data_IF_518635547452
#
_entry.id   IF_518635547452
#
_cell.length_a   1.000
_cell.length_b   1.000
_cell.length_c   1.000
_cell.angle_alpha   90.00
_cell.angle_beta   90.00
_cell.angle_gamma   90.00
#
_symmetry.space_group_name_H-M   'P 1'
#
loop_
_entity.id
_entity.type
_entity.pdbx_description
1 polymer ?
#
# COMPACT_ATOMS: atom_id res chain seq x y z
N UNK A 1 -10.39 -32.24 18.20
CA UNK A 1 -9.83 -31.07 17.85
C UNK A 1 -9.44 -32.20 16.40
N UNK A 2 -8.90 -31.10 15.78
CA UNK A 2 -8.77 -31.10 14.28
C UNK A 2 -6.97 -31.66 14.13
N UNK A 3 -6.88 -32.61 13.30
CA UNK A 3 -5.47 -32.84 13.43
C UNK A 3 -4.34 -31.93 12.68
N UNK A 4 -5.08 -30.48 12.39
CA UNK A 4 -3.95 -29.29 12.42
C UNK A 4 -4.13 -28.66 13.59
N UNK A 5 -4.71 -29.04 14.84
CA UNK A 5 -4.94 -27.92 15.98
C UNK A 5 -3.79 -29.10 16.93
N UNK A 6 -3.75 -30.33 16.50
CA UNK A 6 -3.06 -31.22 17.29
C UNK A 6 -1.58 -31.01 16.71
N UNK A 7 -1.09 -30.55 15.49
CA UNK A 7 0.23 -30.70 15.03
C UNK A 7 0.97 -29.02 15.81
N UNK A 8 0.31 -28.32 15.86
CA UNK A 8 0.70 -26.87 16.43
C UNK A 8 1.66 -27.49 17.95
N UNK A 9 0.29 -27.93 18.85
CA UNK A 9 0.94 -28.34 20.14
C UNK A 9 1.78 -29.46 20.24
N UNK A 10 1.56 -30.61 19.44
CA UNK A 10 2.76 -31.60 19.30
C UNK A 10 3.99 -30.57 19.22
N UNK A 11 4.16 -29.67 18.06
CA UNK A 11 5.37 -29.03 17.80
C UNK A 11 6.11 -28.06 19.13
N UNK A 12 5.20 -27.69 20.04
CA UNK A 12 5.46 -27.00 21.26
C UNK A 12 6.25 -27.54 22.52
N UNK A 13 5.33 -28.96 22.20
CA UNK A 13 6.02 -30.41 23.48
C UNK A 13 6.90 -30.74 22.66
N UNK A 14 7.37 -31.18 22.07
CA UNK A 14 8.44 -31.39 21.00
C UNK A 14 9.60 -30.56 20.92
N UNK A 15 9.43 -29.10 21.15
CA UNK A 15 10.86 -28.15 21.73
C UNK A 15 10.91 -28.22 23.35
N UNK A 16 9.97 -28.59 24.25
CA UNK A 16 10.46 -28.52 25.49
C UNK A 16 10.95 -29.79 25.89
N UNK A 17 10.54 -31.03 25.49
CA UNK A 17 11.33 -32.20 25.09
C UNK A 17 12.61 -32.49 24.63
N UNK A 18 13.22 -31.48 23.72
CA UNK A 18 13.89 -31.07 22.78
C UNK A 18 15.17 -30.82 24.03
N UNK A 19 14.62 -29.88 25.27
CA UNK A 19 15.65 -28.54 26.04
C UNK A 19 15.88 -30.06 27.38
N UNK A 20 15.32 -31.00 27.12
CA UNK A 20 15.67 -31.89 28.39
C UNK A 20 16.42 -33.15 28.03
N UNK A 21 15.64 -33.91 27.19
CA UNK A 21 16.36 -34.89 26.44
C UNK A 21 17.38 -34.83 25.39
N UNK A 22 18.18 -35.56 25.91
CA UNK A 22 19.42 -35.51 24.86
C UNK A 22 19.09 -36.08 23.25
N UNK A 23 19.56 -35.76 22.44
CA UNK A 23 18.70 -36.29 20.92
C UNK A 23 20.28 -36.72 19.77
N UNK A 24 19.91 -37.63 19.39
CA UNK A 24 21.03 -38.81 18.92
C UNK A 24 21.54 -37.53 17.61
N UNK A 25 22.40 -37.59 17.15
CA UNK A 25 23.23 -36.68 16.14
C UNK A 25 22.52 -36.90 14.53
N UNK A 26 21.54 -38.04 14.05
CA UNK A 26 20.84 -37.90 13.22
C UNK A 26 19.98 -37.49 13.25
N UNK A 27 19.35 -37.13 14.89
CA UNK A 27 17.73 -36.73 14.56
C UNK A 27 18.03 -34.77 14.53
N UNK A 28 19.15 -34.49 15.04
CA UNK A 28 19.89 -33.47 15.70
C UNK A 28 20.05 -32.25 14.00
N UNK A 29 20.87 -33.67 13.46
CA UNK A 29 20.89 -33.37 11.91
C UNK A 29 19.40 -33.02 11.31
N UNK A 30 18.43 -34.14 11.16
CA UNK A 30 17.23 -33.99 10.21
C UNK A 30 16.25 -32.66 10.91
N UNK A 31 16.59 -32.48 12.37
CA UNK A 31 15.40 -31.37 12.49
C UNK A 31 16.66 -29.54 12.34
N UNK A 32 17.77 -29.69 12.10
CA UNK A 32 18.32 -28.13 11.96
C UNK A 32 17.93 -28.48 9.76
N UNK A 33 17.73 -29.19 9.26
CA UNK A 33 17.51 -29.57 8.17
C UNK A 33 15.83 -28.60 7.99
N UNK A 34 15.09 -29.39 8.51
CA UNK A 34 13.80 -28.76 8.79
C UNK A 34 13.82 -27.72 9.21
N UNK A 35 14.37 -27.09 10.14
CA UNK A 35 14.65 -25.42 10.80
C UNK A 35 15.03 -24.41 8.84
N UNK A 36 16.20 -25.08 8.69
CA UNK A 36 16.31 -24.34 7.30
C UNK A 36 15.37 -24.26 6.01
N UNK A 37 14.86 -25.60 5.66
CA UNK A 37 13.36 -26.01 5.32
C UNK A 37 12.53 -24.67 5.32
N UNK A 38 12.19 -25.13 6.33
CA UNK A 38 11.19 -23.81 6.81
C UNK A 38 11.27 -22.49 6.83
N UNK A 39 12.84 -22.07 7.41
CA UNK A 39 12.93 -21.05 6.74
C UNK A 39 13.30 -20.37 5.34
N UNK A 40 13.68 -21.19 3.86
CA UNK A 40 13.48 -20.88 3.43
C UNK A 40 11.88 -21.17 2.60
N UNK A 41 11.17 -21.63 3.06
CA UNK A 41 9.59 -21.55 2.70
C UNK A 41 8.73 -20.22 2.83
N UNK A 42 9.10 -19.31 4.31
CA UNK A 42 8.82 -18.19 4.78
C UNK A 42 9.44 -17.48 4.33
N UNK A 43 10.51 -17.41 3.61
CA UNK A 43 11.05 -16.24 3.14
C UNK A 43 10.61 -16.46 1.10
N UNK A 44 10.28 -17.45 0.80
CA UNK A 44 9.96 -17.67 -0.60
C UNK A 44 8.50 -17.59 -0.52
N UNK A 45 7.71 -17.60 0.77
CA UNK A 45 6.03 -17.62 0.95
C UNK A 45 6.17 -15.68 0.82
N UNK A 46 6.74 -15.03 1.78
CA UNK A 46 7.17 -13.74 1.66
C UNK A 46 7.42 -12.62 0.94
N UNK A 47 8.19 -13.29 -0.24
CA UNK A 47 8.60 -12.76 -1.80
C UNK A 47 7.41 -13.15 -2.66
N UNK A 48 6.59 -14.00 -2.46
CA UNK A 48 5.62 -13.92 -3.46
C UNK A 48 4.17 -13.68 -2.98
N UNK A 49 3.76 -13.25 -1.98
CA UNK A 49 2.53 -12.62 -1.42
C UNK A 49 2.26 -11.05 -2.15
N UNK A 50 1.05 -10.83 -2.59
CA UNK A 50 0.69 -9.39 -2.86
C UNK A 50 0.21 -8.13 -1.61
N UNK A 51 -0.29 -8.52 -0.83
CA UNK A 51 -0.53 -7.55 0.47
C UNK A 51 0.10 -8.94 2.08
N UNK A 52 0.35 -8.16 2.88
CA UNK A 52 0.88 -8.41 4.14
C UNK A 52 -0.12 -9.33 4.27
N UNK A 53 -1.22 -8.95 4.99
CA UNK A 53 -2.84 -9.69 5.38
C UNK A 53 -2.91 -11.19 4.48
N UNK A 54 -1.95 -11.39 3.69
CA UNK A 54 -2.30 -12.62 3.20
C UNK A 54 -1.52 -13.84 3.74
N UNK A 55 -0.13 -13.31 4.51
CA UNK A 55 0.69 -13.95 5.89
C UNK A 55 0.03 -13.76 7.26
N UNK A 56 -1.24 -13.45 7.70
CA UNK A 56 -1.08 -12.98 8.60
C UNK A 56 -1.24 -14.01 9.82
N UNK A 57 -0.73 -15.34 10.03
CA UNK A 57 0.13 -15.81 10.80
C UNK A 57 1.34 -15.71 10.99
N UNK A 58 2.38 -15.37 10.22
CA UNK A 58 3.63 -14.85 10.07
C UNK A 58 4.19 -14.30 11.35
N UNK A 59 3.51 -13.71 12.22
CA UNK A 59 3.66 -13.33 13.68
C UNK A 59 4.11 -14.04 14.38
N UNK A 60 3.08 -15.19 14.72
CA UNK A 60 3.12 -16.44 15.52
C UNK A 60 3.98 -17.72 15.46
N UNK A 61 4.04 -17.89 13.98
CA UNK A 61 5.02 -18.76 13.16
C UNK A 61 6.13 -18.30 13.66
N UNK A 62 6.59 -17.29 13.44
CA UNK A 62 8.03 -16.13 13.75
C UNK A 62 8.26 -16.68 15.46
N UNK A 63 7.03 -16.61 16.06
CA UNK A 63 7.60 -17.09 17.58
C UNK A 63 8.10 -18.40 17.62
N UNK A 64 7.10 -19.43 17.31
CA UNK A 64 7.58 -21.03 16.96
C UNK A 64 8.34 -21.29 16.35
N UNK A 65 8.90 -21.02 15.27
CA UNK A 65 10.15 -20.94 14.31
C UNK A 65 11.44 -20.47 15.07
N UNK A 66 11.29 -19.38 16.21
CA UNK A 66 12.40 -18.99 16.92
C UNK A 66 12.51 -20.23 17.81
N UNK A 67 11.57 -20.48 18.50
CA UNK A 67 11.53 -21.63 20.02
C UNK A 67 11.78 -22.78 19.60
N UNK A 68 11.61 -22.93 18.56
CA UNK A 68 12.36 -23.90 18.08
C UNK A 68 13.77 -23.98 17.49
N UNK A 69 14.06 -23.04 17.01
CA UNK A 69 15.64 -22.90 17.09
C UNK A 69 16.25 -22.53 18.07
N UNK A 70 15.92 -22.11 19.34
CA UNK A 70 16.47 -21.69 20.41
C UNK A 70 16.30 -23.50 21.02
N UNK A 71 15.56 -24.09 21.03
CA UNK A 71 15.48 -25.88 21.13
C UNK A 71 16.51 -26.13 20.83
N UNK A 72 16.83 -26.03 19.70
CA UNK A 72 17.89 -26.83 18.84
C UNK A 72 19.09 -26.16 19.43
N UNK A 73 19.40 -25.38 19.79
CA UNK A 73 20.67 -24.31 19.99
C UNK A 73 20.94 -25.37 21.13
N UNK A 74 20.23 -25.12 22.18
CA UNK A 74 20.41 -25.62 23.75
C UNK A 74 20.94 -27.64 23.52
N UNK A 75 19.93 -27.95 22.14
CA UNK A 75 20.18 -29.64 21.74
C UNK A 75 21.40 -29.53 21.88
N UNK A 76 22.31 -29.03 20.48
CA UNK A 76 23.58 -29.04 19.64
C UNK A 76 24.65 -28.47 20.70
N UNK A 77 24.51 -27.67 21.39
CA UNK A 77 25.31 -27.38 22.65
C UNK A 77 25.65 -28.32 23.77
N UNK A 78 24.77 -28.87 23.79
CA UNK A 78 24.67 -30.27 24.77
C UNK A 78 25.33 -31.10 24.12
N UNK A 79 24.64 -31.40 22.96
CA UNK A 79 25.88 -32.58 21.56
C UNK A 79 27.16 -32.31 21.82
N UNK A 80 27.45 -31.19 21.80
CA UNK A 80 29.01 -30.48 21.28
C UNK A 80 30.02 -30.25 22.79
N UNK A 81 29.25 -30.32 24.20
CA UNK A 81 29.82 -30.38 24.99
C UNK A 81 30.24 -31.39 25.59
N UNK A 82 29.19 -32.25 24.91
CA UNK A 82 28.86 -33.51 26.61
C UNK A 82 29.88 -34.81 25.41
N UNK A 83 29.34 -34.68 24.43
CA UNK A 83 30.25 -36.04 23.40
C UNK A 83 31.19 -35.63 22.35
N UNK A 84 31.55 -34.09 22.12
CA UNK A 84 32.44 -33.81 21.11
C UNK A 84 31.65 -34.23 19.92
N UNK A 85 30.59 -34.40 20.20
CA UNK A 85 30.04 -34.31 18.43
C UNK A 85 28.39 -33.31 18.03
N UNK A 86 28.52 -33.14 17.22
CA UNK A 86 26.93 -32.12 17.00
C UNK A 86 26.22 -32.55 15.71
N UNK A 87 25.86 -33.40 15.36
CA UNK A 87 25.51 -34.46 13.73
C UNK A 87 26.22 -33.87 12.83
N UNK A 88 26.10 -34.55 11.44
CA UNK A 88 26.83 -34.80 10.39
C UNK A 88 26.56 -33.46 9.41
N UNK A 89 25.61 -32.92 10.19
CA UNK A 89 25.47 -31.58 9.04
C UNK A 89 26.18 -30.00 9.86
N UNK A 90 26.32 -30.13 10.55
CA UNK A 90 27.18 -29.12 11.63
C UNK A 90 28.53 -29.44 11.26
N UNK A 91 28.93 -30.78 11.56
CA UNK A 91 30.38 -31.21 11.07
C UNK A 91 30.86 -30.62 9.68
N UNK A 92 29.95 -30.95 8.94
CA UNK A 92 30.34 -30.99 7.49
C UNK A 92 30.42 -29.27 7.25
N UNK A 93 29.24 -28.06 7.66
CA UNK A 93 29.14 -26.63 7.66
C UNK A 93 30.59 -26.36 8.15
N UNK A 94 30.91 -26.83 9.56
CA UNK A 94 32.21 -26.43 10.37
C UNK A 94 33.47 -27.17 9.41
N UNK A 95 33.42 -27.87 8.99
CA UNK A 95 35.10 -27.99 7.77
C UNK A 95 34.75 -27.17 6.97
N UNK A 96 33.83 -26.83 6.27
CA UNK A 96 33.42 -26.11 4.53
C UNK A 96 34.34 -24.49 5.35
N UNK A 97 33.75 -24.42 6.40
CA UNK A 97 34.04 -22.78 6.83
C UNK A 97 35.61 -22.40 7.03
N UNK A 98 36.17 -23.40 8.09
CA UNK A 98 37.26 -23.52 8.46
C UNK A 98 38.28 -24.18 7.26
N UNK A 99 38.17 -24.36 6.32
CA UNK A 99 39.25 -24.76 5.48
C UNK A 99 40.66 -25.74 5.65
N UNK A 100 40.44 -26.06 7.21
CA UNK A 100 42.00 -26.79 7.69
C UNK A 100 42.72 -25.74 8.27
N UNK A 101 42.34 -24.52 8.52
CA UNK A 101 42.58 -23.34 9.47
C UNK A 101 41.85 -23.14 10.27
N UNK A 102 41.47 -23.59 11.45
CA UNK A 102 40.39 -23.08 12.32
C UNK A 102 40.34 -21.75 13.08
N UNK A 103 41.51 -21.22 12.92
CA UNK A 103 41.92 -19.46 13.59
C UNK A 103 40.93 -18.45 12.51
N UNK A 104 41.09 -19.41 10.51
CA UNK A 104 40.64 -18.30 9.77
C UNK A 104 38.89 -18.44 9.83
N UNK A 105 38.91 -19.71 9.77
CA UNK A 105 37.61 -19.98 9.78
C UNK A 105 36.49 -19.21 11.07
N UNK A 106 37.08 -19.52 12.24
CA UNK A 106 36.87 -18.24 13.47
C UNK A 106 36.62 -16.87 13.12
N UNK A 107 37.77 -16.09 12.55
CA UNK A 107 37.62 -14.61 12.11
C UNK A 107 36.80 -14.83 11.14
N UNK A 108 36.34 -15.51 10.64
CA UNK A 108 35.08 -15.50 9.05
C UNK A 108 33.76 -15.43 9.96
N UNK A 109 33.57 -16.45 10.95
CA UNK A 109 33.14 -16.31 11.53
C UNK A 109 32.16 -15.60 12.23
N UNK A 110 33.29 -15.00 13.16
CA UNK A 110 32.98 -13.54 13.78
C UNK A 110 32.55 -12.34 13.06
N UNK A 111 33.20 -12.25 11.75
CA UNK A 111 32.21 -11.09 10.78
C UNK A 111 31.12 -11.99 10.30
N UNK A 112 30.56 -12.77 9.92
CA UNK A 112 29.29 -13.30 9.92
C UNK A 112 28.47 -12.45 10.70
N UNK A 113 28.79 -13.15 12.18
CA UNK A 113 28.01 -12.79 13.29
C UNK A 113 27.70 -11.59 13.71
N UNK A 114 28.79 -10.95 13.39
CA UNK A 114 28.46 -9.65 13.58
C UNK A 114 27.42 -8.79 12.44
N UNK A 115 27.89 -9.54 11.35
CA UNK A 115 27.15 -8.81 9.86
C UNK A 115 25.36 -9.14 10.15
N UNK A 116 25.69 -10.34 10.75
CA UNK A 116 24.09 -10.94 10.89
C UNK A 116 23.64 -10.16 11.98
N UNK A 117 24.09 -10.06 13.26
CA UNK A 117 23.53 -9.01 14.31
C UNK A 117 23.35 -7.46 14.27
N UNK A 118 24.58 -6.95 13.91
CA UNK A 118 23.84 -5.46 13.52
C UNK A 118 23.33 -5.38 12.13
N UNK A 119 23.64 -5.66 11.37
CA UNK A 119 23.28 -5.22 10.12
C UNK A 119 21.65 -5.89 9.78
N UNK A 120 21.64 -6.92 9.75
CA UNK A 120 20.31 -7.41 9.66
C UNK A 120 19.53 -7.63 10.78
N UNK A 121 19.22 -8.21 11.84
CA UNK A 121 18.44 -8.53 12.59
C UNK A 121 18.31 -7.05 13.45
N UNK A 122 19.05 -6.47 13.92
CA UNK A 122 19.03 -4.87 14.55
C UNK A 122 18.02 -4.12 13.28
N UNK A 123 18.45 -4.28 11.68
CA UNK A 123 18.19 -3.65 10.61
C UNK A 123 16.98 -3.74 10.58
N UNK A 124 16.20 -5.34 10.53
CA UNK A 124 14.88 -5.95 10.29
C UNK A 124 14.23 -5.08 11.98
N UNK A 125 14.66 -5.67 13.10
CA UNK A 125 13.86 -5.25 14.10
C UNK A 125 13.21 -3.74 13.99
N UNK A 126 14.28 -2.67 14.11
CA UNK A 126 14.30 -1.09 13.44
C UNK A 126 13.07 -1.01 11.95
N UNK A 127 13.13 -1.74 11.18
CA UNK A 127 12.57 -1.39 10.13
C UNK A 127 10.93 -1.93 10.24
N UNK A 128 10.58 -2.94 11.20
CA UNK A 128 9.53 -4.11 11.78
C UNK A 128 9.16 -2.59 12.75
N UNK A 129 9.74 -2.06 13.65
CA UNK A 129 8.82 -1.21 14.88
C UNK A 129 8.43 0.39 14.46
N UNK A 130 9.04 0.47 13.20
CA UNK A 130 9.07 1.85 12.46
C UNK A 130 7.54 1.34 11.58
N UNK A 131 7.72 0.54 10.91
CA UNK A 131 6.48 0.48 10.07
C UNK A 131 5.17 0.11 10.70
N UNK A 132 5.39 -0.74 11.56
CA UNK A 132 4.54 -0.82 12.67
C UNK A 132 3.57 0.21 13.38
N UNK A 133 4.55 1.10 13.93
CA UNK A 133 4.32 2.48 14.18
C UNK A 133 3.74 3.36 13.08
N UNK A 134 4.39 3.43 12.40
CA UNK A 134 3.80 4.42 11.64
C UNK A 134 2.38 4.05 10.63
N UNK A 135 2.29 2.48 10.72
CA UNK A 135 0.80 1.81 9.84
C UNK A 135 -0.29 2.28 11.16
N UNK A 136 0.15 1.43 12.11
CA UNK A 136 -0.63 1.80 13.49
C UNK A 136 -1.73 3.33 13.79
N UNK A 137 -0.81 4.52 13.69
CA UNK A 137 -0.58 5.93 13.80
C UNK A 137 -1.43 6.44 12.26
N UNK A 138 -0.90 5.52 11.48
CA UNK A 138 -2.14 6.07 10.60
C UNK A 138 -3.52 4.99 10.43
N UNK A 139 -4.16 4.38 11.12
CA UNK A 139 -4.95 3.92 11.02
C UNK A 139 -6.09 4.56 11.61
N UNK A 140 -6.17 5.74 11.97
CA UNK A 140 -7.72 6.60 12.65
C UNK A 140 -7.80 7.59 11.30
N UNK A 141 -6.80 7.86 10.51
CA UNK A 141 -6.98 8.17 9.34
C UNK A 141 -7.75 7.64 8.12
N UNK A 142 -7.55 6.52 7.94
CA UNK A 142 -7.98 5.09 7.14
C UNK A 142 -9.61 4.96 7.68
N UNK A 143 -9.64 4.75 9.04
CA UNK A 143 -11.09 4.94 9.50
C UNK A 143 -11.79 5.66 9.61
N UNK A 144 -11.68 7.41 9.61
CA UNK A 144 -12.00 8.66 8.82
C UNK A 144 -12.45 8.56 7.70
N UNK A 145 -11.52 8.27 7.02
CA UNK A 145 -11.82 8.09 4.95
C UNK A 145 -12.85 6.82 4.92
N UNK A 146 -13.27 5.89 5.48
CA UNK A 146 -13.73 4.91 5.37
C UNK A 146 -15.68 5.71 5.89
N UNK A 147 -15.65 6.20 7.25
CA UNK A 147 -16.80 7.17 7.64
C UNK A 147 -17.14 8.46 6.71
N UNK A 148 -16.25 9.11 6.03
CA UNK A 148 -16.16 9.76 5.15
C UNK A 148 -16.95 9.25 3.52
N UNK A 149 -16.52 8.19 3.28
CA UNK A 149 -16.58 7.40 1.83
C UNK A 149 -18.20 7.13 2.10
N UNK A 150 -18.74 6.53 3.41
CA UNK A 150 -20.06 5.88 3.57
C UNK A 150 -21.04 7.36 4.14
N UNK A 151 -20.79 8.18 4.42
CA UNK A 151 -21.09 9.42 4.56
C UNK A 151 -21.27 10.02 3.27
N UNK A 152 -20.81 10.32 2.19
CA UNK A 152 -20.63 10.52 1.60
C UNK A 152 -21.37 9.85 -0.16
N UNK A 153 -21.79 8.44 0.28
CA UNK A 153 -22.19 7.62 -0.15
C UNK A 153 -21.72 6.36 -1.69
N UNK A 154 -20.47 6.65 -1.51
CA UNK A 154 -19.31 6.24 -2.30
C UNK A 154 -19.49 4.84 -1.92
N UNK A 155 -19.73 4.27 -0.70
CA UNK A 155 -19.84 2.47 -0.24
C UNK A 155 -20.87 2.69 0.60
N UNK A 156 -21.34 1.37 0.42
CA UNK A 156 -22.00 0.90 1.37
C UNK A 156 -21.85 0.41 2.47
N UNK A 157 -23.21 -0.02 3.68
CA UNK A 157 -22.52 -0.43 4.99
C UNK A 157 -21.73 -1.92 5.20
N UNK A 158 -22.25 -2.47 3.99
CA UNK A 158 -21.15 -4.09 4.02
C UNK A 158 -19.86 -3.79 3.36
N UNK A 159 -19.44 -2.83 2.93
CA UNK A 159 -18.00 -2.28 2.25
C UNK A 159 -17.43 -1.90 3.54
N UNK A 160 -18.15 -0.70 3.97
CA UNK A 160 -17.45 -0.47 5.32
C UNK A 160 -17.13 -1.23 6.26
N UNK A 161 -18.10 -1.91 6.64
CA UNK A 161 -17.70 -3.18 7.73
C UNK A 161 -16.54 -4.01 7.31
N UNK A 162 -16.00 -4.33 5.95
CA UNK A 162 -15.65 -5.52 5.41
C UNK A 162 -13.82 -4.37 5.46
N UNK A 163 -14.02 -3.24 5.10
CA UNK A 163 -12.52 -2.13 4.79
C UNK A 163 -12.53 -1.99 6.92
N UNK A 164 -13.19 -1.91 7.17
CA UNK A 164 -12.89 -1.57 9.36
C UNK A 164 -12.18 -3.17 9.57
N UNK A 165 -12.87 -4.28 9.30
CA UNK A 165 -12.20 -5.52 9.72
C UNK A 165 -10.89 -5.90 8.78
N UNK A 166 -10.62 -5.00 7.54
CA UNK A 166 -9.74 -5.28 6.80
C UNK A 166 -8.21 -4.22 8.06
N UNK A 167 -8.79 -3.36 8.25
CA UNK A 167 -8.07 -2.13 9.26
C UNK A 167 -7.63 -3.25 10.78
N UNK A 168 -8.58 -3.78 11.22
CA UNK A 168 -8.58 -4.50 12.36
C UNK A 168 -7.37 -5.40 12.43
N UNK A 169 -7.63 -5.88 11.68
CA UNK A 169 -6.93 -6.81 11.21
C UNK A 169 -5.45 -6.62 10.99
N UNK A 170 -5.11 -6.04 10.10
CA UNK A 170 -3.81 -5.11 9.93
C UNK A 170 -3.36 -4.61 11.17
N UNK A 171 -4.23 -4.14 11.68
CA UNK A 171 -3.63 -3.32 13.22
C UNK A 171 -2.74 -4.02 14.14
N UNK A 172 -3.87 -5.48 14.00
CA UNK A 172 -4.09 -6.88 15.26
C UNK A 172 -1.94 -7.87 14.66
N UNK A 173 -2.17 -7.61 13.38
CA UNK A 173 -0.70 -7.74 12.37
C UNK A 173 0.47 -7.14 12.50
N UNK A 174 0.27 -5.78 12.68
CA UNK A 174 1.36 -5.04 13.04
C UNK A 174 1.93 -5.01 14.39
N UNK A 175 0.23 -4.72 15.23
CA UNK A 175 0.91 -4.95 17.03
C UNK A 175 1.48 -6.35 17.36
N UNK A 176 1.59 -7.50 16.34
CA UNK A 176 1.92 -8.87 17.03
C UNK A 176 2.98 -8.90 16.30
N UNK A 177 3.36 -8.02 15.19
CA UNK A 177 5.00 -8.29 14.80
C UNK A 177 5.86 -7.09 15.96
N UNK A 178 5.68 -6.36 15.97
CA UNK A 178 6.47 -5.33 17.03
C UNK A 178 6.63 -6.16 18.09
N UNK A 179 5.94 -7.09 18.55
CA UNK A 179 6.30 -8.07 19.81
C UNK A 179 7.26 -9.21 18.99
N UNK A 180 7.11 -9.84 17.94
CA UNK A 180 7.55 -10.97 17.51
C UNK A 180 9.09 -10.57 16.93
N UNK A 181 9.41 -9.05 16.31
CA UNK A 181 10.74 -8.93 15.78
C UNK A 181 11.61 -8.96 17.49
N UNK A 182 11.03 -8.26 18.60
CA UNK A 182 12.04 -8.65 19.92
C UNK A 182 12.32 -9.75 20.04
N UNK A 183 11.72 -11.05 19.70
CA UNK A 183 12.26 -12.51 19.49
C UNK A 183 13.30 -12.27 18.94
N UNK A 184 12.89 -12.34 17.90
CA UNK A 184 14.21 -13.19 16.76
C UNK A 184 14.95 -11.86 17.38
N UNK A 185 15.20 -10.51 17.92
CA UNK A 185 16.73 -10.12 18.56
C UNK A 185 16.88 -10.89 19.87
N UNK A 186 16.24 -10.90 20.48
CA UNK A 186 16.97 -11.89 22.02
C UNK A 186 17.00 -13.86 21.41
N UNK A 187 16.81 -14.32 20.13
CA UNK A 187 17.25 -15.30 20.01
C UNK A 187 18.85 -15.17 19.19
N UNK A 188 19.25 -13.80 18.39
CA UNK A 188 20.58 -13.39 17.65
C UNK A 188 21.36 -13.24 18.98
N UNK A 189 21.14 -12.50 20.37
CA UNK A 189 21.65 -12.07 21.40
C UNK A 189 22.24 -13.55 21.89
N UNK A 190 21.12 -14.42 22.44
CA UNK A 190 21.44 -15.44 22.84
C UNK A 190 22.70 -17.32 22.15
N UNK A 191 21.82 -17.05 20.63
CA UNK A 191 23.17 -17.50 20.16
C UNK A 191 24.66 -17.02 19.86
N UNK A 192 25.22 -15.71 20.28
CA UNK A 192 26.16 -14.84 21.10
C UNK A 192 26.41 -15.82 21.68
N UNK A 193 25.80 -15.58 22.79
CA UNK A 193 25.89 -16.23 24.44
C UNK A 193 26.50 -17.58 23.96
N UNK A 194 25.97 -18.43 23.05
CA UNK A 194 25.89 -20.03 23.35
C UNK A 194 27.36 -20.06 22.36
N UNK A 195 27.27 -19.91 20.46
CA UNK A 195 29.15 -19.58 20.43
C UNK A 195 29.76 -19.43 21.70
N UNK A 196 30.14 -18.41 22.88
CA UNK A 196 30.88 -18.13 23.78
C UNK A 196 30.87 -19.16 24.64
N UNK A 197 29.74 -19.81 24.90
CA UNK A 197 30.05 -20.82 26.08
C UNK A 197 30.60 -22.07 25.58
N UNK A 198 30.00 -22.35 24.10
CA UNK A 198 30.59 -23.37 23.31
C UNK A 198 32.11 -23.73 23.22
N UNK A 199 32.90 -22.26 22.98
CA UNK A 199 34.13 -22.23 23.14
C UNK A 199 35.06 -22.38 24.17
N UNK A 200 34.58 -21.05 25.55
CA UNK A 200 34.80 -21.23 26.79
C UNK A 200 35.23 -22.89 27.26
N UNK A 201 33.32 -23.57 27.22
CA UNK A 201 33.17 -24.22 28.42
C UNK A 201 33.65 -26.11 27.61
N UNK A 202 33.87 -25.59 26.16
CA UNK A 202 33.97 -26.78 25.41
C UNK A 202 35.65 -27.40 25.63
N UNK A 203 36.94 -25.99 25.44
CA UNK A 203 38.46 -26.16 25.85
C UNK A 203 38.21 -26.81 26.76
N UNK A 204 37.23 -26.22 28.02
CA UNK A 204 37.59 -26.63 29.81
C UNK A 204 37.60 -28.07 29.84
N UNK A 205 35.98 -28.48 29.05
CA UNK A 205 36.11 -30.06 28.95
C UNK A 205 36.62 -31.00 28.12
N UNK A 206 37.15 -30.40 26.85
CA UNK A 206 38.20 -31.40 26.15
C UNK A 206 39.08 -30.94 26.78
N UNK A 207 40.26 -30.58 27.63
CA UNK A 207 41.42 -30.76 27.77
C UNK A 207 41.33 -31.13 29.29
N UNK A 208 40.33 -30.97 30.16
CA UNK A 208 40.14 -31.31 31.62
C UNK A 208 39.26 -32.94 31.49
N UNK A 209 38.28 -32.77 31.03
CA UNK A 209 37.52 -34.18 31.07
C UNK A 209 38.17 -35.18 29.92
N UNK A 210 38.20 -34.83 29.09
CA UNK A 210 38.22 -35.91 27.46
C UNK A 210 39.43 -35.99 27.19
N UNK A 211 41.08 -34.99 28.21
CA UNK A 211 42.22 -35.43 28.12
C UNK A 211 42.83 -35.01 26.77
N UNK A 212 42.30 -34.32 25.99
CA UNK A 212 42.65 -33.67 24.53
C UNK A 212 43.52 -32.90 25.21
N UNK A 213 44.35 -32.33 23.78
CA UNK A 213 45.54 -31.57 24.51
C UNK A 213 45.13 -30.08 23.67
N UNK A 214 45.40 -29.05 24.15
CA UNK A 214 45.24 -27.65 24.04
C UNK A 214 44.74 -27.53 22.24
N UNK A 215 46.08 -27.86 21.44
CA UNK A 215 45.53 -27.81 19.92
C UNK A 215 44.52 -28.67 19.50
N UNK A 216 44.14 -30.22 19.72
CA UNK A 216 43.28 -30.76 19.42
C UNK A 216 41.93 -30.35 19.82
N UNK A 217 41.47 -29.89 21.34
CA UNK A 217 40.87 -29.33 21.48
C UNK A 217 40.16 -27.85 20.91
N UNK A 218 40.84 -27.18 20.61
CA UNK A 218 40.67 -25.88 19.60
C UNK A 218 40.11 -26.51 18.33
N UNK A 219 41.10 -27.11 17.52
CA UNK A 219 40.47 -27.58 16.10
C UNK A 219 38.77 -28.71 16.62
N UNK A 220 38.80 -29.17 17.61
CA UNK A 220 37.25 -30.06 17.44
C UNK A 220 36.39 -29.10 18.14
N UNK A 221 36.50 -28.19 19.24
CA UNK A 221 35.69 -27.67 19.62
C UNK A 221 35.43 -26.06 18.50
N UNK A 222 36.36 -25.52 18.19
CA UNK A 222 36.46 -24.18 17.03
C UNK A 222 35.41 -25.08 15.91
N UNK A 223 35.13 -25.81 15.08
CA UNK A 223 35.21 -26.70 14.25
C UNK A 223 33.46 -26.73 14.41
N UNK A 224 33.24 -27.81 15.59
CA UNK A 224 32.24 -27.88 15.86
C UNK A 224 31.04 -26.10 16.13
N UNK A 225 31.91 -25.33 17.17
CA UNK A 225 30.72 -24.15 17.36
C UNK A 225 30.81 -23.08 15.91
N UNK A 226 31.62 -22.83 15.30
CA UNK A 226 31.47 -22.60 14.04
C UNK A 226 30.75 -23.27 12.95
N UNK A 227 30.45 -24.45 12.93
CA UNK A 227 29.70 -25.30 12.36
C UNK A 227 28.14 -24.68 12.97
N UNK A 228 28.11 -25.34 14.08
CA UNK A 228 26.50 -24.88 14.65
C UNK A 228 26.50 -23.07 14.68
N UNK A 229 27.28 -22.49 14.97
CA UNK A 229 26.94 -20.91 14.44
C UNK A 229 26.30 -20.64 13.13
N UNK A 230 27.07 -21.42 11.97
CA UNK A 230 26.54 -20.97 10.98
C UNK A 230 25.26 -21.35 10.32
N UNK A 231 25.03 -22.86 10.84
CA UNK A 231 23.84 -23.59 10.57
C UNK A 231 22.73 -22.72 11.10
N UNK A 232 22.86 -22.12 12.81
CA UNK A 232 21.92 -21.85 13.29
C UNK A 232 21.86 -19.87 12.72
N UNK A 233 22.85 -19.72 11.91
CA UNK A 233 22.45 -18.27 10.91
C UNK A 233 21.90 -18.10 9.74
N UNK A 234 21.73 -19.37 9.22
CA UNK A 234 21.27 -19.62 7.84
C UNK A 234 19.79 -19.37 8.26
N UNK A 235 18.82 -19.74 9.22
CA UNK A 235 17.77 -19.54 8.95
C UNK A 235 17.43 -18.25 10.01
N UNK A 236 18.16 -17.77 10.80
CA UNK A 236 18.34 -16.49 11.25
C UNK A 236 18.28 -15.08 9.93
N UNK A 237 18.84 -15.57 9.39
CA UNK A 237 19.23 -14.86 7.90
C UNK A 237 17.90 -14.40 7.08
N UNK A 238 17.76 -16.04 6.68
CA UNK A 238 16.17 -15.89 5.98
C UNK A 238 14.97 -15.35 6.86
N UNK A 239 14.54 -15.76 8.03
CA UNK A 239 13.64 -15.07 8.89
C UNK A 239 13.90 -13.42 9.09
N UNK A 240 15.02 -13.07 8.93
CA UNK A 240 15.23 -11.67 9.58
C UNK A 240 14.65 -11.06 8.26
N UNK A 241 15.57 -11.33 6.93
CA UNK A 241 15.10 -10.64 5.34
C UNK A 241 13.56 -11.19 5.57
N UNK A 242 13.00 -12.13 5.51
CA UNK A 242 11.66 -12.46 5.86
C UNK A 242 10.71 -11.29 6.32
N UNK A 243 11.36 -10.66 7.44
CA UNK A 243 10.15 -10.13 8.53
C UNK A 243 10.52 -8.82 7.85
N UNK A 244 11.60 -8.38 7.40
CA UNK A 244 11.67 -7.17 6.47
C UNK A 244 11.17 -6.74 5.26
N UNK A 245 10.36 -7.78 4.46
CA UNK A 245 10.02 -7.67 3.49
C UNK A 245 8.40 -7.66 3.57
N UNK A 246 8.19 -8.52 4.75
CA UNK A 246 6.52 -8.75 5.52
C UNK A 246 6.36 -7.67 5.72
N UNK A 247 7.15 -6.56 6.40
CA UNK A 247 6.94 -5.59 6.93
C UNK A 247 7.03 -4.01 5.90
N UNK A 248 7.39 -4.49 5.04
CA UNK A 248 7.61 -3.05 4.19
C UNK A 248 6.89 -3.40 3.02
N UNK A 249 6.00 -4.53 3.09
CA UNK A 249 5.50 -4.80 1.68
C UNK A 249 3.70 -3.79 1.87
N UNK A 250 4.11 -2.70 0.80
CA UNK A 250 3.13 -1.79 0.76
C UNK A 250 2.03 -2.43 -0.21
N UNK A 251 0.75 -2.31 -0.38
CA UNK A 251 -0.24 -3.18 -1.25
C UNK A 251 0.18 -2.42 -2.80
N UNK A 252 1.00 -3.24 -3.55
CA UNK A 252 1.46 -2.83 -4.83
C UNK A 252 0.81 -4.31 -5.52
N UNK A 253 0.19 -4.06 -6.82
CA UNK A 253 -0.34 -4.82 -7.36
C UNK A 253 1.09 -6.11 -8.23
N UNK A 254 0.59 -7.15 -7.75
CA UNK A 254 1.83 -7.93 -7.92
C UNK A 254 2.80 -8.19 -7.06
N UNK A 255 3.45 -9.13 -7.15
CA UNK A 255 4.68 -10.03 -5.92
C UNK A 255 5.81 -8.94 -6.38
N UNK A 256 6.72 -9.05 -5.14
CA UNK A 256 8.06 -8.41 -5.38
C UNK A 256 8.87 -8.88 -6.27
N UNK A 257 9.24 -10.28 -7.07
CA UNK A 257 10.17 -10.52 -8.24
C UNK A 257 9.29 -9.83 -9.24
N UNK A 258 8.34 -9.39 -9.45
CA UNK A 258 7.53 -9.08 -10.51
C UNK A 258 8.17 -7.31 -10.46
N UNK A 259 7.34 -7.21 -9.55
CA UNK A 259 7.73 -5.92 -8.72
C UNK A 259 9.21 -5.04 -9.24
N UNK A 260 10.30 -5.94 -8.74
CA UNK A 260 11.55 -5.60 -8.50
C UNK A 260 12.49 -5.70 -10.32
N UNK A 261 11.54 -6.64 -10.90
CA UNK A 261 12.16 -6.90 -12.04
C UNK A 261 11.23 -5.79 -13.20
N UNK A 262 9.90 -5.54 -12.94
CA UNK A 262 9.69 -4.31 -13.70
C UNK A 262 9.88 -3.54 -13.81
N UNK A 263 10.32 -2.56 -12.35
CA UNK A 263 10.80 -0.87 -12.07
C UNK A 263 12.07 -1.21 -12.29
N UNK A 264 12.74 -2.17 -12.35
CA UNK A 264 14.53 -2.14 -12.87
C UNK A 264 14.30 -2.09 -14.15
N UNK A 265 14.13 -2.73 -15.03
CA UNK A 265 14.14 -2.83 -16.35
C UNK A 265 12.97 -1.95 -16.96
N UNK A 266 12.63 -1.02 -16.13
CA UNK A 266 11.39 0.04 -16.85
C UNK A 266 12.74 1.14 -18.09
N UNK A 267 13.71 0.96 -17.38
CA UNK A 267 14.42 2.17 -17.87
C UNK A 267 15.81 1.17 -18.89
N UNK A 268 15.64 1.10 -20.53
CA UNK A 268 16.83 0.42 -20.96
C UNK A 268 17.59 0.89 -21.61
N UNK A 269 17.41 2.50 -21.38
CA UNK A 269 18.59 3.34 -21.54
C UNK A 269 19.78 3.30 -20.22
N UNK A 270 19.46 2.98 -19.14
CA UNK A 270 20.03 2.91 -17.90
C UNK A 270 20.88 1.50 -17.65
N UNK A 271 20.07 0.47 -18.54
CA UNK A 271 21.25 -0.82 -18.54
C UNK A 271 22.72 -0.28 -19.88
N UNK A 272 22.49 0.35 -20.23
CA UNK A 272 23.57 0.59 -21.44
C UNK A 272 24.41 1.48 -20.87
N UNK A 273 24.34 2.59 -19.81
CA UNK A 273 25.38 2.79 -19.18
C UNK A 273 25.89 1.87 -18.05
N UNK A 274 25.02 1.22 -17.11
CA UNK A 274 25.86 0.19 -16.74
C UNK A 274 26.37 -0.50 -17.45
N UNK A 275 26.51 -1.36 -18.51
CA UNK A 275 27.11 -2.00 -19.45
C UNK A 275 28.29 -1.10 -19.72
N UNK A 276 28.48 0.13 -20.20
CA UNK A 276 29.78 0.67 -20.53
C UNK A 276 30.59 0.66 -19.33
N UNK A 277 29.76 1.11 -18.08
CA UNK A 277 30.44 1.59 -16.91
C UNK A 277 31.50 -0.21 -16.44
N UNK A 278 30.41 -1.05 -16.51
CA UNK A 278 31.66 -2.24 -15.91
C UNK A 278 32.30 -2.81 -17.28
N UNK A 279 32.07 -2.36 -18.45
CA UNK A 279 33.30 -2.33 -19.72
C UNK A 279 34.29 -1.71 -19.17
N UNK A 280 33.99 -0.40 -19.14
CA UNK A 280 35.40 0.46 -18.43
C UNK A 280 35.86 0.06 -17.05
N UNK A 281 35.47 -0.31 -16.22
CA UNK A 281 35.91 -1.32 -15.07
C UNK A 281 36.86 -2.12 -15.41
N UNK A 282 36.74 -3.21 -16.44
CA UNK A 282 37.43 -4.28 -17.08
C UNK A 282 38.99 -3.18 -17.76
N UNK A 283 39.02 -1.95 -17.60
CA UNK A 283 40.48 -1.51 -17.82
C UNK A 283 41.18 -1.49 -16.72
N UNK A 284 40.54 -1.80 -15.17
CA UNK A 284 41.85 -1.93 -13.91
C UNK A 284 41.77 -3.43 -13.85
N UNK A 285 42.56 -3.56 -12.78
CA UNK A 285 43.52 -4.76 -12.46
C UNK A 285 42.45 -6.34 -12.62
N UNK A 286 40.65 -5.94 -12.61
CA UNK A 286 39.97 -6.66 -12.62
C UNK A 286 39.89 -7.38 -13.81
N UNK A 287 39.43 -8.94 -13.70
CA UNK A 287 39.86 -9.77 -15.17
C UNK A 287 38.62 -9.72 -16.42
N UNK A 288 39.09 -8.72 -17.82
CA UNK A 288 38.70 -8.34 -18.42
C UNK A 288 37.50 -9.34 -19.32
N UNK A 289 37.79 -10.28 -19.20
CA UNK A 289 36.77 -11.34 -19.76
C UNK A 289 35.72 -11.40 -18.71
N UNK A 290 35.58 -11.17 -17.57
CA UNK A 290 34.30 -11.49 -16.79
C UNK A 290 33.79 -10.27 -16.93
N UNK A 291 34.02 -9.11 -16.75
CA UNK A 291 33.60 -7.42 -17.19
C UNK A 291 32.98 -7.18 -18.50
N UNK A 292 33.78 -7.90 -19.59
CA UNK A 292 32.87 -7.52 -21.12
C UNK A 292 31.99 -8.48 -20.66
N UNK A 293 32.13 -9.75 -20.53
CA UNK A 293 30.79 -10.76 -20.68
C UNK A 293 29.60 -9.97 -19.34
N UNK A 294 29.83 -9.52 -18.39
CA UNK A 294 28.24 -8.90 -18.03
C UNK A 294 28.06 -7.65 -18.84
N UNK A 295 28.91 -7.07 -18.72
CA UNK A 295 28.92 -5.65 -20.08
C UNK A 295 27.45 -6.01 -21.67
N UNK A 296 28.10 -7.21 -21.80
CA UNK A 296 27.40 -7.19 -23.15
C UNK A 296 26.21 -7.81 -22.72
N UNK A 297 25.93 -9.09 -21.52
CA UNK A 297 24.71 -9.75 -21.24
C UNK A 297 23.59 -8.39 -20.98
N UNK A 298 24.59 -7.32 -20.18
CA UNK A 298 23.84 -5.86 -19.96
C UNK A 298 23.45 -4.98 -20.98
N UNK A 299 24.29 -4.69 -22.21
CA UNK A 299 23.54 -4.13 -23.65
C UNK A 299 23.07 -5.49 -24.33
N UNK A 300 22.90 -6.83 -24.05
CA UNK A 300 21.92 -7.34 -24.78
C UNK A 300 20.57 -7.20 -24.49
N UNK A 301 20.54 -7.21 -23.11
CA UNK A 301 19.31 -7.15 -22.18
C UNK A 301 18.39 -5.64 -21.95
N UNK A 302 19.26 -4.76 -22.41
CA UNK A 302 18.90 -3.68 -22.87
C UNK A 302 18.58 -3.24 -24.10
N UNK A 303 19.30 -3.84 -25.34
CA UNK A 303 18.49 -3.97 -26.57
C UNK A 303 17.34 -4.60 -26.91
N UNK A 304 17.17 -5.74 -26.04
CA UNK A 304 15.96 -6.41 -26.15
C UNK A 304 14.71 -5.79 -25.70
N UNK A 305 14.83 -5.78 -24.29
CA UNK A 305 13.78 -4.73 -23.68
C UNK A 305 13.52 -3.17 -24.52
N UNK A 306 14.46 -2.63 -24.99
CA UNK A 306 13.63 -1.72 -25.68
C UNK A 306 13.45 -2.14 -27.16
N UNK A 307 13.62 -3.33 -27.64
CA UNK A 307 12.93 -4.07 -29.02
C UNK A 307 11.21 -3.98 -28.92
N UNK A 308 11.09 -4.46 -27.65
CA UNK A 308 9.59 -5.17 -27.13
C UNK A 308 8.76 -4.10 -26.86
N UNK A 309 9.08 -2.40 -26.71
CA UNK A 309 8.49 -1.31 -26.60
C UNK A 309 8.10 -0.64 -27.75
N UNK A 310 7.11 -0.01 -28.66
CA UNK A 310 6.72 0.66 -29.30
C UNK A 310 6.96 2.01 -28.60
N UNK A 311 7.54 2.93 -29.34
CA UNK A 311 7.72 4.09 -28.45
C UNK A 311 6.71 5.19 -27.81
N UNK A 312 6.82 4.65 -26.23
CA UNK A 312 6.28 5.66 -25.64
C UNK A 312 7.52 6.23 -25.06
N UNK A 313 7.44 7.24 -25.94
CA UNK A 313 8.31 8.41 -26.06
C UNK A 313 8.10 8.85 -24.36
N UNK A 314 9.70 9.51 -24.06
CA UNK A 314 9.97 9.83 -22.89
C UNK A 314 9.54 11.49 -22.53
N UNK A 315 8.23 11.71 -22.02
CA UNK A 315 7.91 13.09 -21.66
C UNK A 315 8.79 13.56 -20.54
N UNK A 316 9.87 13.85 -21.11
CA UNK A 316 10.23 14.98 -19.81
C UNK A 316 9.49 16.25 -19.50
N UNK A 317 9.38 16.64 -18.59
CA UNK A 317 8.89 17.51 -17.77
C UNK A 317 8.56 18.55 -18.04
N UNK A 318 9.56 18.83 -19.49
CA UNK A 318 9.69 20.21 -19.76
C UNK A 318 9.05 21.18 -20.71
N UNK A 319 8.19 20.44 -21.29
CA UNK A 319 7.51 20.66 -23.22
C UNK A 319 6.26 20.59 -23.18
N UNK A 320 5.76 20.89 -21.69
CA UNK A 320 3.75 21.49 -21.77
C UNK A 320 3.27 22.51 -22.53
N UNK A 321 4.19 23.25 -23.05
CA UNK A 321 3.62 24.55 -23.52
C UNK A 321 3.76 24.08 -25.43
N UNK A 322 4.01 23.29 -26.44
CA UNK A 322 3.76 23.37 -27.03
C UNK A 322 3.03 22.37 -28.35
N UNK A 323 2.47 21.39 -27.17
CA UNK A 323 1.95 19.86 -27.80
C UNK A 323 0.33 20.13 -27.82
N UNK A 324 -0.21 21.19 -27.64
CA UNK A 324 -1.86 21.81 -27.23
C UNK A 324 -1.69 21.92 -28.67
N UNK A 325 -0.72 22.47 -30.01
CA UNK A 325 -1.35 23.12 -31.25
C UNK A 325 -0.88 22.14 -32.00
N UNK A 326 -0.49 21.02 -32.12
CA UNK A 326 -1.03 20.05 -33.29
C UNK A 326 -1.51 18.43 -32.97
N UNK A 327 -2.06 18.70 -32.01
CA UNK A 327 -3.10 17.86 -31.69
C UNK A 327 -4.54 18.40 -32.44
N UNK A 328 -4.93 19.93 -32.74
CA UNK A 328 -5.75 20.36 -33.27
C UNK A 328 -6.06 19.88 -34.89
N UNK A 329 -4.80 18.72 -35.53
CA UNK A 329 -4.97 18.63 -36.71
C UNK A 329 -5.39 17.60 -37.65
N UNK A 330 -6.04 16.86 -36.87
CA UNK A 330 -6.27 15.28 -37.63
C UNK A 330 -8.02 15.34 -37.43
N UNK A 331 -8.43 15.28 -38.61
CA UNK A 331 -9.95 15.19 -38.96
C UNK A 331 -10.66 14.06 -38.06
N UNK A 332 -10.69 13.20 -37.75
CA UNK A 332 -11.39 12.19 -37.03
C UNK A 332 -11.36 12.12 -35.51
N UNK A 333 -11.07 13.53 -34.49
CA UNK A 333 -11.40 13.99 -33.55
C UNK A 333 -12.72 15.00 -33.43
N UNK A 334 -13.29 15.13 -34.62
CA UNK A 334 -13.92 16.49 -34.71
C UNK A 334 -15.39 15.89 -34.06
N UNK A 335 -15.33 14.07 -33.88
CA UNK A 335 -16.76 13.56 -33.54
C UNK A 335 -16.88 13.31 -31.83
N UNK A 336 -15.11 12.94 -31.58
CA UNK A 336 -15.18 12.95 -30.01
C UNK A 336 -15.37 14.49 -28.93
N UNK A 337 -15.60 15.41 -30.04
CA UNK A 337 -15.70 16.88 -29.54
C UNK A 337 -17.14 16.95 -29.20
N UNK A 338 -17.86 16.29 -29.97
CA UNK A 338 -19.52 16.25 -29.69
C UNK A 338 -20.33 15.38 -29.12
N UNK A 339 -19.60 15.58 -27.87
CA UNK A 339 -20.39 14.73 -26.21
C UNK A 339 -21.19 15.82 -26.11
N UNK A 340 -22.30 16.21 -26.90
CA UNK A 340 -23.62 16.99 -26.18
C UNK A 340 -23.76 16.66 -24.59
N UNK A 341 -23.53 17.31 -23.68
CA UNK A 341 -24.56 17.01 -22.37
C UNK A 341 -25.88 16.74 -22.55
N UNK A 342 -26.59 16.01 -21.72
CA UNK A 342 -27.82 15.71 -22.14
C UNK A 342 -28.54 16.61 -21.71
N UNK A 343 -28.75 17.49 -20.35
CA UNK A 343 -29.22 18.47 -20.14
C UNK A 343 -27.85 19.50 -19.86
N UNK A 344 -28.62 20.68 -19.99
CA UNK A 344 -27.40 21.90 -19.65
C UNK A 344 -27.94 22.75 -19.05
N UNK A 345 -27.96 23.73 -17.86
CA UNK A 345 -28.61 24.92 -17.06
C UNK A 345 -27.09 26.00 -17.28
N UNK A 346 -26.93 27.22 -18.37
CA UNK A 346 -26.65 28.07 -18.58
C UNK A 346 -26.87 29.18 -17.50
N UNK A 347 -26.33 30.16 -17.23
CA UNK A 347 -26.36 31.27 -16.66
C UNK A 347 -25.93 32.46 -16.65
N UNK A 348 -26.33 33.50 -16.98
CA UNK A 348 -25.72 35.06 -16.73
C UNK A 348 -24.42 35.52 -15.16
N UNK A 349 -23.59 35.66 -15.29
CA UNK A 349 -22.66 36.51 -14.65
C UNK A 349 -23.58 36.79 -13.09
N UNK A 350 -24.26 37.30 -13.39
CA UNK A 350 -25.34 38.00 -11.88
C UNK A 350 -25.88 36.58 -10.62
N UNK A 351 -25.60 35.52 -11.60
CA UNK A 351 -26.95 34.35 -10.91
C UNK A 351 -25.35 33.35 -10.65
N UNK A 352 -24.42 33.70 -10.09
CA UNK A 352 -23.40 32.70 -9.67
C UNK A 352 -23.66 32.62 -8.54
N UNK A 353 -24.09 33.41 -7.73
CA UNK A 353 -24.29 33.31 -5.73
C UNK A 353 -25.09 32.26 -5.26
N UNK A 354 -26.29 31.64 -6.63
CA UNK A 354 -27.75 30.91 -6.17
C UNK A 354 -26.55 29.37 -6.80
N UNK A 355 -25.86 29.16 -7.54
CA UNK A 355 -25.08 27.99 -8.43
C UNK A 355 -23.98 27.84 -7.00
N UNK A 356 -23.69 28.63 -6.50
CA UNK A 356 -22.21 28.29 -5.41
C UNK A 356 -22.80 28.11 -3.91
N UNK A 357 -22.80 26.99 -3.77
CA UNK A 357 -22.82 26.69 -2.28
C UNK A 357 -21.82 27.15 -0.99
N UNK A 358 -20.55 27.49 -1.95
CA UNK A 358 -19.66 28.33 -0.70
C UNK A 358 -20.52 30.31 -0.84
N UNK A 359 -21.28 30.63 -1.64
CA UNK A 359 -21.88 31.44 -1.69
C UNK A 359 -22.81 32.01 -0.40
N UNK A 360 -23.61 30.68 -0.09
CA UNK A 360 -24.57 30.23 0.01
C UNK A 360 -26.15 30.04 -0.74
N UNK A 361 -25.76 29.66 -1.63
CA UNK A 361 -26.36 29.13 -3.15
C UNK A 361 -27.08 27.52 -3.11
N UNK A 362 -28.50 27.30 -2.90
CA UNK A 362 -28.66 25.90 -3.05
C UNK A 362 -29.68 25.59 -4.16
N UNK A 363 -29.42 25.69 -5.16
CA UNK A 363 -29.63 25.70 -6.68
C UNK A 363 -29.09 24.01 -6.95
N UNK A 364 -28.26 23.15 -6.61
CA UNK A 364 -27.18 22.69 -7.20
C UNK A 364 -28.60 21.18 -5.94
N UNK A 365 -28.63 21.75 -4.70
CA UNK A 365 -29.22 20.87 -3.69
C UNK A 365 -31.14 20.62 -4.10
N UNK A 366 -31.45 21.60 -4.88
CA UNK A 366 -32.82 21.99 -5.02
C UNK A 366 -32.71 21.05 -6.39
N UNK A 367 -31.41 20.91 -7.90
CA UNK A 367 -31.88 20.09 -8.76
C UNK A 367 -31.61 18.61 -8.23
N UNK A 368 -31.39 18.43 -7.04
CA UNK A 368 -30.72 17.02 -6.41
C UNK A 368 -31.89 16.25 -5.85
N UNK A 369 -32.68 17.23 -5.65
CA UNK A 369 -34.41 17.13 -5.04
C UNK A 369 -35.07 16.66 -6.03
N UNK A 370 -35.23 17.67 -7.22
CA UNK A 370 -36.13 17.33 -8.56
C UNK A 370 -36.03 16.25 -9.07
N UNK A 371 -34.52 15.66 -9.31
CA UNK A 371 -34.26 14.52 -9.83
C UNK A 371 -34.85 13.25 -9.01
N UNK A 372 -35.17 13.45 -7.71
CA UNK A 372 -35.36 12.46 -6.73
C UNK A 372 -36.47 12.60 -6.75
N UNK A 373 -37.57 13.75 -6.39
CA UNK A 373 -39.12 13.94 -7.21
C UNK A 373 -39.49 12.87 -8.33
N UNK A 374 -38.81 12.92 -9.50
CA UNK A 374 -39.20 12.78 -10.95
C UNK A 374 -39.05 10.87 -10.87
N UNK A 375 -38.06 10.61 -10.05
CA UNK A 375 -37.62 9.23 -10.26
C UNK A 375 -38.69 8.88 -9.12
N UNK A 376 -39.11 9.31 -7.76
CA UNK A 376 -40.52 8.28 -7.25
C UNK A 376 -41.75 8.77 -7.76
N UNK A 377 -42.37 9.73 -8.43
CA UNK A 377 -43.71 10.17 -9.06
C UNK A 377 -43.84 9.70 -10.41
N UNK A 378 -42.65 9.72 -11.28
CA UNK A 378 -43.08 9.42 -12.69
C UNK A 378 -42.20 7.99 -12.69
N UNK A 379 -41.71 7.41 -12.31
CA UNK A 379 -40.48 6.30 -12.46
C UNK A 379 -39.57 6.73 -13.54
N UNK A 380 -39.15 7.82 -13.70
CA UNK A 380 -37.92 8.38 -14.62
C UNK A 380 -36.64 9.24 -14.06
N UNK A 381 -35.25 8.63 -13.94
CA UNK A 381 -34.25 8.93 -13.66
C UNK A 381 -33.40 9.89 -14.36
N UNK A 382 -33.70 11.21 -14.70
CA UNK A 382 -33.22 12.21 -15.59
C UNK A 382 -31.63 12.14 -15.02
N UNK A 383 -30.73 12.13 -16.69
CA UNK A 383 -29.37 12.50 -16.39
C UNK A 383 -28.66 13.62 -15.36
N UNK A 384 -27.63 13.88 -15.02
CA UNK A 384 -26.99 14.72 -14.57
C UNK A 384 -27.18 16.10 -15.18
N UNK A 385 -27.70 17.33 -14.44
CA UNK A 385 -27.72 18.24 -15.16
C UNK A 385 -26.79 19.22 -14.84
N UNK A 386 -25.52 19.24 -16.11
CA UNK A 386 -25.02 20.32 -16.12
C UNK A 386 -25.04 22.01 -16.06
N UNK A 387 -24.32 22.46 -14.95
CA UNK A 387 -24.47 23.99 -14.55
C UNK A 387 -22.89 24.43 -14.99
N UNK A 388 -23.47 25.36 -16.12
CA UNK A 388 -22.31 26.38 -16.65
C UNK A 388 -22.63 27.99 -16.87
N UNK A 389 -21.93 28.56 -16.33
CA UNK A 389 -21.67 30.12 -16.99
C UNK A 389 -21.21 30.21 -17.90
N UNK A 390 -22.12 31.09 -18.52
CA UNK A 390 -22.37 31.39 -19.83
C UNK A 390 -22.09 33.44 -20.23
N UNK A 391 -21.16 33.78 -20.45
CA UNK A 391 -20.92 35.04 -20.66
C UNK A 391 -21.91 35.47 -21.84
N UNK A 392 -22.56 34.99 -22.93
CA UNK A 392 -22.88 35.33 -23.72
C UNK A 392 -24.08 35.97 -23.54
N UNK A 393 -24.76 35.36 -22.23
CA UNK A 393 -25.96 35.65 -21.70
C UNK A 393 -26.24 36.95 -21.46
N UNK A 394 -27.95 37.29 -21.35
CA UNK A 394 -27.74 39.06 -20.13
C UNK A 394 -27.03 38.36 -18.64
N UNK A 395 -27.10 39.50 -17.89
CA UNK A 395 -26.82 39.25 -16.53
C UNK A 395 -27.64 38.65 -15.78
N UNK A 396 -28.56 38.38 -16.40
CA UNK A 396 -29.94 37.99 -15.23
C UNK A 396 -30.14 36.48 -15.63
N UNK A 397 -29.83 36.45 -16.53
CA UNK A 397 -30.18 35.42 -17.89
C UNK A 397 -29.61 34.18 -17.32
N UNK A 398 -30.46 32.98 -17.58
CA UNK A 398 -30.96 31.64 -17.47
C UNK A 398 -31.36 30.86 -18.89
N UNK A 399 -31.14 29.88 -19.19
CA UNK A 399 -31.30 28.77 -20.24
C UNK A 399 -30.98 27.34 -19.90
N UNK A 400 -32.10 26.75 -20.46
CA UNK A 400 -31.82 25.47 -20.09
C UNK A 400 -31.45 25.06 -21.51
N UNK A 401 -31.15 23.70 -21.65
CA UNK A 401 -30.82 22.88 -23.27
C UNK A 401 -30.93 21.59 -22.79
N UNK A 402 -31.72 20.97 -23.68
CA UNK A 402 -31.74 19.21 -23.71
C UNK A 402 -31.09 18.88 -24.62
N UNK A 403 -29.71 18.13 -25.21
CA UNK A 403 -29.04 17.69 -25.67
C UNK A 403 -28.55 18.77 -26.79
N UNK A 404 -27.83 19.93 -25.98
CA UNK A 404 -27.93 21.49 -26.86
C UNK A 404 -28.86 21.94 -27.60
N UNK A 405 -30.49 21.53 -27.58
CA UNK A 405 -31.04 22.85 -27.86
C UNK A 405 -31.90 23.19 -26.92
N UNK A 406 -32.39 24.79 -26.43
CA UNK A 406 -33.04 25.87 -26.16
C UNK A 406 -33.95 25.09 -25.86
N UNK A 407 -34.54 24.21 -24.58
CA UNK A 407 -36.21 24.27 -24.31
C UNK A 407 -36.39 24.46 -23.20
N UNK A 408 -35.77 25.80 -22.48
CA UNK A 408 -36.28 27.22 -21.87
C UNK A 408 -35.35 28.10 -21.55
N UNK A 409 -36.16 29.24 -20.87
CA UNK A 409 -34.95 30.37 -21.08
C UNK A 409 -36.04 31.72 -19.89
N UNK A 410 -35.09 32.24 -18.91
CA UNK A 410 -35.95 33.20 -18.31
C UNK A 410 -34.78 34.02 -17.66
N UNK A 411 -35.53 35.46 -16.95
CA UNK A 411 -34.58 36.04 -16.37
C UNK A 411 -35.23 36.13 -14.81
N UNK A 412 -34.19 36.47 -14.24
CA UNK A 412 -34.33 36.13 -12.80
C UNK A 412 -33.46 37.75 -12.07
N UNK A 413 -34.26 38.13 -10.89
CA UNK A 413 -33.54 39.57 -10.41
C UNK A 413 -33.60 38.68 -8.69
N UNK A 414 -32.03 38.88 -8.58
CA UNK A 414 -31.44 38.03 -7.45
C UNK A 414 -31.76 38.74 -6.06
N UNK A 415 -32.02 40.10 -5.92
CA UNK A 415 -32.56 41.09 -5.07
C UNK A 415 -33.83 41.42 -4.57
N UNK A 416 -35.17 40.54 -5.98
CA UNK A 416 -36.09 41.01 -5.66
C UNK A 416 -37.03 39.44 -5.50
N UNK A 417 -38.32 39.72 -5.43
CA UNK A 417 -38.79 38.10 -5.14
C UNK A 417 -39.92 38.42 -6.41
N UNK A 418 -40.25 37.27 -6.84
CA UNK A 418 -41.42 36.72 -7.47
C UNK A 418 -43.04 36.85 -7.51
N UNK A 419 -43.54 37.78 -6.98
CA UNK A 419 -45.07 38.14 -6.59
C UNK A 419 -46.04 37.25 -8.01
N UNK A 420 -46.48 36.73 -7.38
CA UNK A 420 -48.23 35.95 -8.40
C UNK A 420 -49.81 36.64 -7.83
N UNK A 421 -49.91 37.11 -8.41
CA UNK A 421 -51.68 37.24 -8.71
C UNK A 421 -52.61 36.12 -8.59
N UNK A 422 -53.26 35.80 -7.77
CA UNK A 422 -54.36 35.17 -7.78
C UNK A 422 -55.82 35.51 -8.94
N UNK A 423 -55.73 36.79 -9.18
CA UNK A 423 -56.75 37.23 -10.49
C UNK A 423 -56.09 38.65 -10.80
N UNK A 424 -57.02 39.11 -11.89
CA UNK A 424 -57.19 39.95 -12.72
C UNK A 424 -56.61 41.58 -12.15
N UNK A 425 -56.94 41.56 -10.93
CA UNK A 425 -56.37 43.07 -10.33
C UNK A 425 -54.70 43.47 -10.25
N UNK A 426 -54.06 44.01 -11.23
CA UNK A 426 -53.17 44.10 -11.77
C UNK A 426 -52.33 45.73 -10.97
N UNK A 427 -52.82 46.39 -10.27
CA UNK A 427 -52.31 47.59 -9.76
C UNK A 427 -52.50 47.78 -8.32
N UNK A 428 -52.09 46.34 -7.32
CA UNK A 428 -52.17 46.34 -6.04
C UNK A 428 -50.63 46.88 -5.62
N UNK A 429 -49.57 46.46 -6.29
CA UNK A 429 -48.32 46.57 -6.02
C UNK A 429 -46.86 47.24 -6.71
N UNK A 430 -46.41 48.28 -6.60
CA UNK A 430 -45.78 48.53 -7.36
C UNK A 430 -44.09 47.55 -7.80
N UNK A 431 -44.10 47.36 -8.84
CA UNK A 431 -43.31 46.24 -8.87
C UNK A 431 -42.61 46.25 -10.75
N UNK A 432 -41.77 45.17 -10.88
CA UNK A 432 -41.22 45.47 -12.43
C UNK A 432 -42.00 44.24 -13.22
N UNK A 433 -43.12 44.35 -13.95
CA UNK A 433 -44.09 43.50 -14.57
C UNK A 433 -43.06 42.36 -15.85
N UNK A 434 -43.14 40.68 -15.03
CA UNK A 434 -42.88 40.03 -15.89
C UNK A 434 -43.85 38.95 -16.20
N UNK A 435 -43.28 37.53 -16.70
CA UNK A 435 -44.06 36.81 -17.03
C UNK A 435 -43.49 35.16 -15.87
N UNK A 436 -44.18 34.39 -14.83
CA UNK A 436 -43.43 33.59 -14.48
C UNK A 436 -43.38 32.57 -14.85
N UNK A 437 -42.00 31.85 -15.38
CA UNK A 437 -41.59 31.15 -16.54
C UNK A 437 -42.30 29.23 -16.51
N UNK A 438 -42.66 28.74 -15.56
CA UNK A 438 -43.53 27.73 -15.67
C UNK A 438 -44.86 27.41 -16.51
N UNK A 439 -45.71 28.83 -15.45
CA UNK A 439 -47.14 28.73 -16.20
C UNK A 439 -47.87 29.65 -16.95
N UNK A 440 -46.92 30.87 -17.17
CA UNK A 440 -47.01 32.08 -17.71
C UNK A 440 -47.69 32.63 -17.34
N UNK A 441 -48.16 32.82 -15.98
CA UNK A 441 -48.91 33.50 -15.43
C UNK A 441 -48.64 35.01 -15.38
N UNK A 442 -49.53 36.44 -14.80
CA UNK A 442 -48.80 37.34 -14.63
C UNK A 442 -48.22 37.56 -13.55
N UNK A 443 -46.67 37.98 -13.57
CA UNK A 443 -46.53 38.26 -11.98
C UNK A 443 -45.23 39.71 -11.77
N UNK A 444 -44.64 39.94 -11.10
CA UNK A 444 -44.33 41.48 -10.92
C UNK A 444 -42.92 40.74 -10.18
N UNK A 445 -42.02 41.40 -10.55
CA UNK A 445 -40.73 41.17 -9.56
C UNK A 445 -40.43 42.77 -8.58
N UNK A 446 -40.80 42.28 -6.87
CA UNK A 446 -41.00 43.35 -6.07
C UNK A 446 -39.68 42.97 -5.06
N UNK A 447 -39.60 44.01 -4.86
CA UNK A 447 -38.50 43.97 -3.47
C UNK A 447 -38.53 43.96 -2.13
N UNK A 448 -37.70 43.54 -1.46
CA UNK A 448 -37.65 42.85 -0.55
C UNK A 448 -38.56 43.29 0.88
N UNK A 449 -38.64 44.68 0.90
CA UNK A 449 -39.03 45.65 1.63
C UNK A 449 -40.71 45.63 1.60
N UNK A 450 -41.07 44.99 -0.28
CA UNK A 450 -42.80 44.65 -0.51
C UNK A 450 -43.35 43.37 0.11
N UNK A 451 -42.30 42.75 0.25
CA UNK A 451 -42.94 41.25 0.52
C UNK A 451 -44.12 40.92 1.33
N UNK A 452 -43.88 42.00 2.55
CA UNK A 452 -45.25 41.20 3.71
C UNK A 452 -46.30 41.96 3.19
N UNK A 453 -46.77 43.18 2.37
CA UNK A 453 -47.55 43.52 2.04
C UNK A 453 -47.95 43.12 0.64
N UNK A 454 -47.22 42.41 -0.07
CA UNK A 454 -48.21 41.67 -1.01
C UNK A 454 -48.04 39.95 -0.67
N UNK A 455 -47.99 39.53 0.21
CA UNK A 455 -48.72 38.24 1.05
C UNK A 455 -49.88 38.77 1.45
N UNK A 456 -50.12 40.18 2.16
CA UNK A 456 -51.19 40.40 3.21
C UNK A 456 -52.32 40.88 1.95
N UNK A 457 -51.94 41.60 0.33
CA UNK A 457 -52.79 41.50 -0.31
C UNK A 457 -53.34 39.76 -1.44
N UNK A 458 -52.73 38.93 -0.73
CA UNK A 458 -52.82 37.55 -1.05
C UNK A 458 -52.08 37.19 -2.59
N UNK A 459 -51.33 37.58 -2.52
CA UNK A 459 -50.20 37.52 -3.90
C UNK A 459 -49.09 36.17 -3.35
N UNK A 460 -48.63 35.67 -4.25
CA UNK A 460 -47.79 34.01 -3.97
C UNK A 460 -46.63 34.49 -4.11
N UNK A 461 -45.93 35.07 -2.84
CA UNK A 461 -44.41 35.61 -3.09
C UNK A 461 -43.36 34.10 -2.93
N UNK A 462 -42.48 34.24 -4.29
CA UNK A 462 -41.05 33.42 -3.83
C UNK A 462 -39.77 33.61 -4.44
N UNK A 463 -38.74 33.52 -4.03
CA UNK A 463 -37.41 33.15 -3.88
C UNK A 463 -36.99 32.98 -5.40
N UNK A 464 -35.80 33.75 -5.97
CA UNK A 464 -35.23 33.17 -7.07
C UNK A 464 -35.04 31.74 -7.29
N UNK A 465 -34.32 31.33 -6.19
CA UNK A 465 -33.97 29.67 -6.74
C UNK A 465 -35.22 29.23 -6.78
N UNK A 466 -36.27 29.08 -6.02
CA UNK A 466 -37.32 28.35 -6.41
C UNK A 466 -38.40 28.46 -7.45
N UNK A 467 -38.06 29.83 -8.09
CA UNK A 467 -38.57 30.24 -9.75
C UNK A 467 -37.74 29.47 -10.32
N UNK A 468 -36.76 28.88 -10.47
CA UNK A 468 -35.38 28.61 -11.31
C UNK A 468 -36.00 27.01 -11.17
N UNK A 469 -36.11 26.46 -9.93
CA UNK A 469 -36.60 25.32 -9.67
C UNK A 469 -37.94 24.83 -9.98
N UNK A 470 -38.94 25.70 -9.88
CA UNK A 470 -39.88 25.51 -10.32
C UNK A 470 -39.80 24.77 -12.14
N UNK A 471 -39.36 25.81 -12.54
CA UNK A 471 -39.55 26.05 -14.18
C UNK A 471 -38.44 24.92 -14.62
N UNK A 472 -37.63 24.36 -13.85
CA UNK A 472 -37.05 22.70 -14.29
C UNK A 472 -37.33 21.80 -14.21
N UNK A 473 -38.79 21.78 -13.07
CA UNK A 473 -39.30 20.65 -12.83
C UNK A 473 -40.54 20.39 -14.25
#
# INVERSE_FOLDING_TARGET
MSARDLSVLLGVILIIIMLVIPLPGWLLSFFILINISLALIVILVSMNMDEALQFAVFPTLLLLLTLFRLGLNVSTTRSILSEAEAGGVIATFGSFVIGGNPLVGFVVFVILVIIQFLVITKGAERVSEVAARFTLDAMPGKQMSIDADLNAGMINEHQAKERREKIEHEADFYGAMDGASKFVKGDAIAGIIIVLINIIFGLIIGMVQMGMSFPEAIDTYMRLTVGDGLVSQIPALLISTATGIVVTRVASQGNLGSDVTSQLLRYPKLLYIAAGTIFLLGLTPIPFFLTTLISSVLAFGGYWLTREKPETSFEEPEEMDEAESDQMKSPENVVSLISLDPIEFEFGYSLIPIADTSQGGDLLDRIVMIRRQLAIELGIVIPVVRIRDNIQLGPNEYRLKIKGNQAAHGELLLDHYLAMSPGDDEDSIDGIDTREPAFGLPAKWISDDQKDEAELYGYTVVDPPSVVSTHIT
#
